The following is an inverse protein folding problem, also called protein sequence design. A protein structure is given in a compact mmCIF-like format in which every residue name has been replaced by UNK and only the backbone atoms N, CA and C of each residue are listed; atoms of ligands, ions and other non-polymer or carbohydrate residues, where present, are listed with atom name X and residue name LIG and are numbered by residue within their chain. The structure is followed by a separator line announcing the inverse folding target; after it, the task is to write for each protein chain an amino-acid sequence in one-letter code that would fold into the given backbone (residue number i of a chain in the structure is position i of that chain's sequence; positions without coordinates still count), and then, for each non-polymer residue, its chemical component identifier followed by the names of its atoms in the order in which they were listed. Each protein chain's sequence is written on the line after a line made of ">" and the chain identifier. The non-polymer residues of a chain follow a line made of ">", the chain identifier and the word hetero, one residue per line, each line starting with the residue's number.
data_IF_019712960030
#
_entry.id   IF_019712960030
#
_cell.length_a   1.000
_cell.length_b   1.000
_cell.length_c   1.000
_cell.angle_alpha   90.00
_cell.angle_beta   90.00
_cell.angle_gamma   90.00
#
_symmetry.space_group_name_H-M   'P 1'
#
loop_
_entity.id
_entity.type
_entity.pdbx_description
1 polymer ?
#
# COMPACT_ATOMS: atom_id res chain seq x y z
N UNK A 1 -2.94 -28.72 9.07
CA UNK A 1 -4.29 -28.49 9.92
C UNK A 1 -5.00 -27.16 9.22
N UNK A 2 -5.76 -26.97 8.63
CA UNK A 2 -6.45 -25.87 7.57
C UNK A 2 -7.30 -25.30 8.70
N UNK A 3 -7.38 -24.70 9.60
CA UNK A 3 -8.68 -23.83 9.87
C UNK A 3 -9.25 -22.60 8.68
N UNK A 4 -10.18 -23.37 8.12
CA UNK A 4 -11.03 -22.75 7.35
C UNK A 4 -11.47 -21.27 7.67
N UNK A 5 -11.44 -20.14 8.30
CA UNK A 5 -11.60 -18.97 8.52
C UNK A 5 -13.48 -19.11 7.81
N UNK A 6 -13.68 -18.81 8.89
CA UNK A 6 -15.97 -19.27 8.47
C UNK A 6 -16.53 -17.88 7.18
N UNK A 7 -17.10 -18.68 6.78
CA UNK A 7 -17.57 -17.60 5.42
C UNK A 7 -17.82 -16.24 5.83
N UNK A 8 -18.57 -16.37 7.05
CA UNK A 8 -18.92 -14.60 7.28
C UNK A 8 -17.94 -14.16 7.65
N UNK A 9 -16.53 -14.42 8.43
CA UNK A 9 -15.65 -13.78 8.18
C UNK A 9 -14.97 -13.62 6.81
N UNK A 10 -14.78 -14.21 5.73
CA UNK A 10 -14.58 -13.69 4.42
C UNK A 10 -14.98 -13.04 3.84
N UNK A 11 -16.35 -12.43 4.04
CA UNK A 11 -17.19 -11.40 3.57
C UNK A 11 -16.42 -10.30 4.13
N UNK A 12 -16.09 -9.80 5.27
CA UNK A 12 -15.57 -8.73 6.14
C UNK A 12 -13.89 -8.44 5.87
N UNK A 13 -13.31 -9.77 5.05
CA UNK A 13 -11.68 -9.28 5.25
C UNK A 13 -11.65 -8.87 4.28
N UNK A 14 -11.37 -7.80 3.91
CA UNK A 14 -10.30 -6.64 3.17
C UNK A 14 -8.95 -7.17 2.72
N UNK A 15 -8.65 -8.41 3.59
CA UNK A 15 -7.11 -8.57 2.93
C UNK A 15 -7.42 -9.79 1.72
N UNK A 16 -6.73 -10.07 0.99
CA UNK A 16 -6.87 -10.89 -0.83
C UNK A 16 -5.93 -11.86 -0.64
N UNK A 17 -4.86 -11.12 -0.28
CA UNK A 17 -3.42 -12.19 -0.38
C UNK A 17 -2.33 -11.54 0.41
N UNK A 18 -1.64 -13.06 0.49
CA UNK A 18 -0.36 -12.97 1.15
C UNK A 18 0.86 -12.92 0.14
N UNK A 19 1.81 -12.14 -0.71
CA UNK A 19 2.20 -12.91 -1.62
C UNK A 19 3.93 -12.98 -1.14
N UNK A 20 4.68 -13.65 -1.45
CA UNK A 20 6.16 -13.30 -1.43
C UNK A 20 7.17 -13.62 -2.77
N UNK A 21 7.82 -12.46 -2.73
CA UNK A 21 8.94 -11.81 -3.75
C UNK A 21 10.38 -12.06 -3.69
N UNK A 22 10.43 -13.42 -3.07
CA UNK A 22 12.21 -13.45 -3.40
C UNK A 22 13.09 -12.84 -4.36
N UNK A 23 13.88 -12.34 -4.11
CA UNK A 23 14.85 -11.41 -5.16
C UNK A 23 13.71 -10.41 -6.08
N UNK A 24 12.72 -10.51 -5.60
CA UNK A 24 12.19 -9.24 -6.29
C UNK A 24 10.58 -9.47 -7.26
N UNK A 25 10.82 -11.20 -7.31
CA UNK A 25 9.96 -11.97 -8.28
C UNK A 25 9.11 -12.86 -7.28
N UNK A 26 7.54 -12.61 -7.71
CA UNK A 26 6.76 -13.03 -7.34
C UNK A 26 7.01 -15.08 -7.32
N UNK A 27 6.80 -15.59 -6.51
CA UNK A 27 7.08 -17.12 -6.32
C UNK A 27 5.43 -17.69 -5.43
N UNK A 28 5.69 -16.85 -4.62
CA UNK A 28 4.43 -17.67 -3.73
C UNK A 28 3.16 -16.73 -3.58
N UNK A 29 2.14 -17.01 -3.91
CA UNK A 29 0.80 -16.67 -3.39
C UNK A 29 -0.16 -17.39 -2.15
N UNK A 30 -0.71 -16.92 -1.18
CA UNK A 30 -1.64 -17.45 -0.60
C UNK A 30 -2.98 -16.48 -0.53
N UNK A 31 -4.09 -16.61 -0.32
CA UNK A 31 -4.83 -18.12 -0.57
C UNK A 31 -4.13 -18.51 -2.42
N UNK A 32 -4.03 -19.86 -2.57
CA UNK A 32 -3.87 -20.30 -3.97
C UNK A 32 -5.13 -20.63 -4.95
N UNK A 33 -5.27 -20.65 -6.50
CA UNK A 33 -6.01 -20.64 -6.97
C UNK A 33 -7.30 -19.52 -6.81
N UNK A 34 -6.65 -18.43 -6.48
CA UNK A 34 -7.92 -17.28 -6.36
C UNK A 34 -7.97 -16.81 -8.15
N UNK A 35 -9.16 -16.30 -8.36
CA UNK A 35 -9.09 -15.76 -10.02
C UNK A 35 -8.62 -15.06 -10.45
N UNK A 36 -7.82 -15.04 -11.54
CA UNK A 36 -6.88 -13.64 -12.28
C UNK A 36 -5.13 -13.70 -11.44
N UNK A 37 -4.99 -14.51 -10.62
CA UNK A 37 -3.97 -14.45 -9.55
C UNK A 37 -2.69 -15.12 -10.20
N UNK A 38 -2.83 -16.33 -11.20
CA UNK A 38 -2.03 -16.95 -11.92
C UNK A 38 -1.67 -16.14 -12.36
N UNK A 39 -1.63 -14.96 -13.03
CA UNK A 39 -1.39 -14.49 -14.33
C UNK A 39 -0.07 -13.21 -13.22
N UNK A 40 -0.23 -13.91 -12.32
CA UNK A 40 0.88 -12.44 -11.49
C UNK A 40 2.21 -13.05 -11.43
N UNK A 41 1.89 -14.69 -11.09
CA UNK A 41 3.48 -15.24 -10.84
C UNK A 41 4.32 -15.24 -12.14
N UNK A 42 5.60 -15.60 -11.03
CA UNK A 42 6.75 -14.82 -11.97
C UNK A 42 6.71 -13.33 -12.65
N UNK A 43 6.11 -12.37 -11.94
CA UNK A 43 5.91 -11.07 -11.91
C UNK A 43 7.65 -10.51 -11.69
N UNK A 44 8.70 -10.06 -11.88
CA UNK A 44 9.87 -9.47 -11.97
C UNK A 44 9.15 -8.00 -11.26
N UNK A 45 9.17 -7.81 -9.78
CA UNK A 45 8.69 -6.55 -9.69
C UNK A 45 9.76 -4.90 -9.47
N UNK A 46 11.00 -5.93 -9.39
CA UNK A 46 12.33 -4.54 -10.14
C UNK A 46 12.32 -4.31 -11.25
N UNK A 47 12.46 -5.48 -12.23
CA UNK A 47 12.15 -5.17 -13.53
C UNK A 47 10.87 -4.37 -14.40
N UNK A 48 9.94 -4.65 -13.42
CA UNK A 48 8.51 -3.98 -14.10
C UNK A 48 8.15 -2.22 -13.95
N UNK A 49 8.05 -2.08 -15.16
CA UNK A 49 8.48 -0.24 -15.24
C UNK A 49 7.63 0.26 -14.37
N UNK A 50 6.24 -0.78 -13.98
CA UNK A 50 4.83 0.28 -13.52
C UNK A 50 5.17 -0.03 -12.00
N UNK A 51 5.41 -1.03 -11.50
CA UNK A 51 6.16 -1.67 -10.13
C UNK A 51 7.04 -1.31 -9.26
N UNK A 52 8.27 -1.13 -10.53
CA UNK A 52 9.49 -0.99 -9.69
C UNK A 52 9.88 0.46 -8.65
N UNK A 53 9.32 1.78 -8.93
CA UNK A 53 9.68 2.65 -8.01
C UNK A 53 8.75 2.15 -6.33
N UNK A 54 7.90 1.66 -6.51
CA UNK A 54 7.24 1.46 -5.60
C UNK A 54 8.10 0.38 -4.79
N UNK A 55 8.44 -0.80 -5.78
CA UNK A 55 9.29 -1.83 -5.16
C UNK A 55 11.11 -1.15 -4.68
N UNK A 56 11.45 -0.70 -5.54
CA UNK A 56 12.66 0.30 -4.95
C UNK A 56 12.39 1.26 -3.70
N UNK A 57 11.49 1.62 -3.31
CA UNK A 57 11.04 2.51 -2.61
C UNK A 57 10.45 1.97 -1.30
N UNK A 58 9.68 0.40 -1.30
CA UNK A 58 9.97 -0.82 0.07
C UNK A 58 11.12 -1.00 0.11
N UNK A 59 12.21 -1.02 -0.35
CA UNK A 59 13.62 -1.48 -0.31
C UNK A 59 14.45 -0.33 -0.05
N UNK A 60 14.29 0.75 -0.42
CA UNK A 60 15.23 1.77 0.68
C UNK A 60 14.47 2.54 1.88
N UNK A 61 13.39 2.29 2.15
CA UNK A 61 12.59 2.61 3.07
C UNK A 61 12.36 1.48 4.35
N UNK A 62 13.13 0.25 4.07
CA UNK A 62 13.29 -1.17 5.14
C UNK A 62 13.50 -0.55 6.05
N UNK A 63 14.35 0.01 6.55
CA UNK A 63 14.19 0.42 8.56
C UNK A 63 13.19 1.13 8.55
N UNK A 64 12.83 1.78 7.81
CA UNK A 64 11.31 2.66 8.30
C UNK A 64 9.72 1.84 8.24
N UNK A 65 10.08 0.32 8.01
CA UNK A 65 8.91 -0.39 7.62
C UNK A 65 7.87 -0.46 6.66
N UNK A 66 6.65 -0.62 6.60
CA UNK A 66 5.73 -1.01 4.92
C UNK A 66 5.62 0.28 4.72
N UNK A 67 5.89 -0.23 3.00
CA UNK A 67 5.37 1.04 2.03
C UNK A 67 3.57 0.60 1.53
N UNK A 68 3.20 1.35 1.20
CA UNK A 68 1.65 0.92 0.51
C UNK A 68 1.92 1.73 -0.40
N UNK A 69 0.85 1.29 -1.58
CA UNK A 69 0.39 1.57 -3.06
C UNK A 69 -0.49 1.58 -3.21
N UNK A 70 -1.29 2.71 -3.93
CA UNK A 70 -2.97 2.80 -4.51
C UNK A 70 -3.29 3.86 -3.52
N UNK A 71 -4.85 3.23 -3.83
CA UNK A 71 -5.79 2.63 -4.29
C UNK A 71 -5.49 2.53 -5.80
N UNK A 72 -5.06 1.33 -6.39
CA UNK A 72 -5.10 1.14 -7.82
C UNK A 72 -5.51 -0.05 -8.41
N UNK A 73 -5.54 -0.21 -9.86
CA UNK A 73 -6.23 -1.47 -10.19
C UNK A 73 -4.95 -2.66 -10.01
N UNK A 74 -4.88 -3.64 -9.21
CA UNK A 74 -4.35 -4.49 -9.28
C UNK A 74 -4.12 -5.39 -10.35
N UNK A 75 -3.30 -6.41 -11.02
CA UNK A 75 -2.60 -6.88 -11.74
C UNK A 75 -3.89 -8.12 -11.87
N UNK A 76 -4.36 -8.92 -11.05
CA UNK A 76 -5.33 -9.63 -10.83
C UNK A 76 -7.43 -9.06 -11.39
N UNK A 77 -7.22 -7.60 -11.03
CA UNK A 77 -8.42 -7.36 -11.37
C UNK A 77 -9.10 -6.25 -11.21
N UNK A 78 -8.92 -6.31 -9.34
CA UNK A 78 -10.16 -5.65 -8.59
C UNK A 78 -9.04 -4.29 -8.33
N UNK A 79 -10.06 -3.00 -7.86
CA UNK A 79 -9.33 -1.93 -7.35
C UNK A 79 -8.75 -2.90 -5.85
N UNK A 80 -7.25 -2.09 -5.21
CA UNK A 80 -6.69 -2.48 -4.48
C UNK A 80 -5.46 -1.46 -3.98
N UNK A 81 -5.24 -2.20 -2.38
CA UNK A 81 -3.63 -1.58 -1.96
C UNK A 81 -2.86 -2.80 -1.76
N UNK A 82 -1.76 -2.20 -2.34
CA UNK A 82 -0.41 -3.03 -2.04
C UNK A 82 0.35 -2.51 -1.08
N UNK A 83 0.36 -3.33 -0.12
CA UNK A 83 1.70 -2.97 1.14
C UNK A 83 2.31 -3.94 1.02
N UNK A 84 3.59 -3.56 1.04
CA UNK A 84 4.97 -4.55 1.17
C UNK A 84 5.98 -4.15 2.24
N UNK A 85 6.77 -5.13 2.49
CA UNK A 85 7.63 -5.07 3.67
C UNK A 85 8.95 -5.75 2.52
N UNK A 86 9.98 -4.94 2.43
CA UNK A 86 11.15 -5.55 2.54
C UNK A 86 12.07 -6.23 3.50
N UNK A 87 12.22 -7.67 3.40
CA UNK A 87 13.46 -8.57 3.80
C UNK A 87 14.57 -8.50 3.66
N UNK A 88 15.52 -8.04 4.79
CA UNK A 88 17.13 -8.01 4.51
C UNK A 88 17.28 -9.67 6.16
N UNK A 89 17.81 -10.14 4.96
CA UNK A 89 19.13 -10.57 6.42
C UNK A 89 20.26 -10.37 6.36
N UNK A 90 20.50 -10.39 7.79
CA UNK A 90 21.61 -9.64 8.67
C UNK A 90 22.92 -11.07 8.15
N UNK A 91 24.14 -10.83 7.96
CA UNK A 91 24.90 -11.12 7.89
C UNK A 91 25.49 -12.17 6.31
N UNK A 92 24.47 -11.98 5.22
CA UNK A 92 24.65 -12.15 4.27
C UNK A 92 25.86 -11.35 3.00
N UNK A 93 26.45 -11.97 2.71
CA UNK A 93 27.37 -11.80 1.47
C UNK A 93 26.98 -10.95 0.63
N UNK A 94 27.66 -10.00 0.07
CA UNK A 94 27.21 -9.17 -1.05
C UNK A 94 26.97 -10.28 -2.74
N UNK A 95 27.07 -11.57 -2.56
CA UNK A 95 27.14 -12.33 -3.72
C UNK A 95 25.95 -13.10 -2.70
N UNK A 96 25.62 -13.43 -2.20
CA UNK A 96 24.44 -14.16 -1.54
C UNK A 96 23.28 -13.97 -1.99
N UNK A 97 22.44 -15.24 -2.49
CA UNK A 97 21.33 -15.37 -3.86
C UNK A 97 20.19 -15.99 -3.03
N UNK A 98 20.54 -16.70 -1.93
CA UNK A 98 19.14 -17.52 -1.23
C UNK A 98 18.33 -18.96 -2.06
N UNK A 99 19.05 -19.27 -2.93
CA UNK A 99 18.82 -19.99 -4.24
C UNK A 99 18.11 -19.31 -5.40
N UNK A 100 18.05 -18.28 -5.42
CA UNK A 100 17.61 -17.57 -6.38
C UNK A 100 18.55 -17.23 -7.62
N UNK A 101 18.22 -17.50 -8.96
CA UNK A 101 18.97 -17.60 -10.56
C UNK A 101 20.02 -16.77 -10.87
N UNK A 102 20.20 -15.06 -9.73
CA UNK A 102 20.88 -14.54 -10.21
C UNK A 102 20.69 -13.25 -8.74
N UNK A 103 21.42 -12.14 -9.06
CA UNK A 103 21.22 -10.71 -8.03
C UNK A 103 19.82 -10.18 -8.66
N UNK A 104 19.18 -9.60 -7.59
CA UNK A 104 17.66 -9.22 -7.65
C UNK A 104 18.11 -7.75 -9.17
N UNK A 105 17.05 -7.88 -9.81
CA UNK A 105 17.16 -6.98 -11.32
C UNK A 105 17.66 -5.12 -10.89
N UNK A 106 18.94 -4.84 -11.04
CA UNK A 106 19.89 -2.93 -11.07
C UNK A 106 19.20 -2.65 -10.26
N UNK A 107 19.68 -3.07 -8.44
CA UNK A 107 19.41 -3.13 -7.11
C UNK A 107 20.68 -2.82 -6.07
N UNK A 108 21.35 -1.82 -6.94
CA UNK A 108 22.32 -1.81 -5.59
C UNK A 108 22.04 -1.55 -4.34
N UNK A 109 21.03 -0.98 -3.93
CA UNK A 109 20.67 -0.65 -2.69
C UNK A 109 19.89 -2.23 -1.73
N UNK A 110 20.23 -3.46 -2.51
CA UNK A 110 20.14 -4.57 -2.05
C UNK A 110 20.86 -5.17 -1.31
N UNK A 111 22.12 -4.84 -1.22
CA UNK A 111 23.28 -5.16 -0.36
C UNK A 111 23.64 -3.53 1.09
N UNK A 112 23.15 -3.70 1.74
CA UNK A 112 23.95 -2.95 3.03
C UNK A 112 25.57 -3.21 3.24
N UNK A 113 26.24 -2.86 3.22
CA UNK A 113 27.45 -3.55 3.78
C UNK A 113 27.93 -2.85 4.92
N UNK A 114 28.43 -3.59 5.98
CA UNK A 114 28.63 -3.47 7.31
C UNK A 114 29.18 -2.55 7.77
N UNK A 115 28.61 -1.79 8.79
CA UNK A 115 28.85 -0.14 9.28
C UNK A 115 28.63 -0.01 11.15
N UNK A 116 29.83 0.11 11.51
CA UNK A 116 31.22 0.53 10.58
C UNK A 116 31.77 -0.52 10.83
N UNK A 117 32.68 -0.79 9.54
CA UNK A 117 33.50 -1.85 8.67
C UNK A 117 33.69 -3.06 9.48
N UNK A 118 33.71 -2.92 10.78
CA UNK A 118 34.43 -3.50 12.12
C UNK A 118 33.55 -4.37 12.46
N UNK A 119 32.23 -3.92 12.47
CA UNK A 119 31.17 -5.27 12.46
C UNK A 119 30.63 -6.20 11.96
N UNK A 120 30.71 -7.38 11.88
CA UNK A 120 30.73 -8.77 11.24
C UNK A 120 29.70 -8.83 9.97
N UNK A 121 28.88 -8.53 10.30
CA UNK A 121 27.20 -8.56 9.29
C UNK A 121 26.47 -7.09 8.44
N UNK A 122 26.77 -7.02 7.55
CA UNK A 122 26.05 -6.57 6.42
C UNK A 122 24.61 -7.13 5.90
N UNK A 123 23.54 -6.77 5.70
CA UNK A 123 22.63 -7.09 5.27
C UNK A 123 22.56 -7.04 3.75
N UNK A 124 21.91 -8.34 3.30
CA UNK A 124 21.46 -8.70 1.50
C UNK A 124 20.12 -8.65 1.73
N UNK A 125 19.66 -7.69 0.74
CA UNK A 125 17.96 -8.30 0.66
C UNK A 125 17.76 -9.33 -0.28
N UNK A 126 16.56 -10.26 0.59
CA UNK A 126 15.93 -11.37 0.01
C UNK A 126 15.37 -11.52 -0.78
N UNK A 127 14.19 -10.42 -0.36
CA UNK A 127 12.89 -10.69 -0.82
C UNK A 127 11.96 -9.44 -0.55
N UNK A 128 10.78 -9.50 -0.97
CA UNK A 128 9.66 -8.57 -0.33
C UNK A 128 8.38 -9.97 0.24
N UNK A 129 7.68 -9.10 1.21
CA UNK A 129 6.62 -10.20 1.40
C UNK A 129 5.30 -8.92 1.37
N UNK A 130 4.18 -9.36 0.85
CA UNK A 130 3.61 -8.15 -0.14
C UNK A 130 2.31 -8.95 0.38
N UNK A 131 1.04 -7.46 0.84
CA UNK A 131 -0.49 -7.84 1.36
C UNK A 131 -0.97 -7.13 -0.14
N UNK A 132 -1.88 -8.00 -0.48
CA UNK A 132 -3.04 -7.19 -1.21
C UNK A 132 -4.10 -6.98 -0.54
N UNK A 133 -4.70 -6.15 -0.79
CA UNK A 133 -6.14 -5.58 0.08
C UNK A 133 -7.00 -5.31 -0.79
N UNK A 134 -8.41 -5.26 -0.91
CA UNK A 134 -9.80 -5.10 -1.26
C UNK A 134 -9.86 -3.49 -1.06
N UNK A 135 -9.99 -2.47 -1.97
CA UNK A 135 -10.06 -1.00 -1.41
C UNK A 135 -11.09 -0.90 -0.74
N UNK A 136 -12.62 -1.71 -1.61
CA UNK A 136 -14.13 -1.63 -1.82
C UNK A 136 -14.05 -1.93 -0.24
N UNK A 137 -13.76 -3.14 -0.20
CA UNK A 137 -14.05 -3.37 1.42
C UNK A 137 -13.24 -3.05 2.10
N UNK A 138 -12.16 -2.35 2.06
CA UNK A 138 -11.80 -1.49 3.14
C UNK A 138 -12.27 -0.14 3.51
N UNK A 139 -12.74 0.72 2.38
CA UNK A 139 -13.54 1.81 2.44
C UNK A 139 -14.88 1.85 3.09
N UNK A 140 -15.48 0.35 3.20
CA UNK A 140 -16.59 -0.09 3.82
C UNK A 140 -16.30 0.10 5.18
N UNK A 141 -15.30 -1.05 5.84
CA UNK A 141 -15.40 -1.37 6.71
C UNK A 141 -14.65 -0.13 7.68
N UNK A 142 -14.01 0.95 6.89
CA UNK A 142 -13.50 1.96 7.62
C UNK A 142 -14.46 3.35 8.06
N UNK A 143 -15.95 3.12 6.99
CA UNK A 143 -17.04 3.78 7.31
C UNK A 143 -16.86 5.08 7.14
N UNK A 144 -15.82 5.42 6.05
CA UNK A 144 -15.72 6.32 5.34
C UNK A 144 -16.56 7.17 4.17
N UNK A 145 -17.81 6.63 4.01
CA UNK A 145 -18.64 7.04 3.28
C UNK A 145 -20.20 7.06 4.36
N UNK A 146 -19.84 6.54 5.41
CA UNK A 146 -21.04 7.33 6.53
C UNK A 146 -20.88 8.91 6.60
N UNK A 147 -19.95 9.49 6.41
CA UNK A 147 -19.41 10.97 6.02
C UNK A 147 -20.89 11.87 5.69
N UNK A 148 -21.19 10.75 4.12
CA UNK A 148 -22.13 11.48 3.57
C UNK A 148 -23.76 10.80 3.86
N UNK A 149 -23.94 9.52 3.84
CA UNK A 149 -24.60 9.59 4.15
C UNK A 149 -25.64 9.78 5.13
N UNK A 150 -24.57 9.52 6.36
CA UNK A 150 -25.37 10.21 7.78
C UNK A 150 -24.88 11.67 8.76
N UNK A 151 -23.53 11.87 8.44
CA UNK A 151 -23.36 13.12 8.74
C UNK A 151 -23.60 14.31 7.95
N UNK A 152 -23.94 14.01 6.66
CA UNK A 152 -24.28 15.33 5.40
C UNK A 152 -23.30 15.72 5.30
N UNK A 153 -22.33 15.52 4.87
CA UNK A 153 -20.87 15.84 4.53
C UNK A 153 -20.74 15.63 3.11
N UNK A 154 -20.11 16.03 2.51
CA UNK A 154 -19.40 15.25 1.14
C UNK A 154 -17.82 15.99 0.74
N UNK A 155 -17.16 14.79 0.43
CA UNK A 155 -15.54 14.79 0.38
C UNK A 155 -15.37 13.89 -0.72
N UNK A 156 -13.84 15.01 -1.29
CA UNK A 156 -12.90 14.27 -2.20
C UNK A 156 -11.39 13.88 -1.66
N UNK A 157 -11.26 12.26 -1.73
CA UNK A 157 -10.17 12.22 -1.19
C UNK A 157 -9.27 11.37 -2.13
N UNK A 158 -8.03 12.00 -2.09
CA UNK A 158 -6.83 11.94 -3.38
C UNK A 158 -5.65 11.58 -2.77
N UNK A 159 -4.91 11.00 -3.67
CA UNK A 159 -3.50 10.60 -4.16
C UNK A 159 -2.48 11.38 -5.09
N UNK A 160 -1.31 11.67 -4.58
CA UNK A 160 -0.36 11.60 -5.91
C UNK A 160 0.26 10.90 -6.41
N UNK A 161 -0.28 9.96 -7.36
CA UNK A 161 0.52 8.94 -7.95
C UNK A 161 1.78 9.26 -8.27
N UNK A 162 3.10 8.37 -7.48
CA UNK A 162 4.37 8.45 -7.45
C UNK A 162 5.15 8.37 -8.54
N UNK A 163 4.45 7.91 -9.81
CA UNK A 163 4.73 7.41 -11.13
C UNK A 163 4.98 8.30 -12.17
N UNK A 164 3.05 9.24 -12.04
CA UNK A 164 3.16 9.86 -13.09
C UNK A 164 2.40 11.31 -12.37
N UNK A 165 2.82 11.87 -10.91
CA UNK A 165 2.93 12.74 -10.44
C UNK A 165 1.48 13.15 -10.41
N UNK A 166 0.22 12.83 -10.81
CA UNK A 166 -1.13 13.04 -10.74
C UNK A 166 -1.78 13.16 -10.13
N UNK A 167 -2.57 13.86 -9.50
CA UNK A 167 -3.49 13.80 -8.08
C UNK A 167 -4.72 12.86 -9.12
N UNK A 168 -5.17 11.63 -8.19
CA UNK A 168 -6.16 10.99 -8.46
C UNK A 168 -7.12 10.62 -7.40
N UNK A 169 -8.25 10.78 -7.49
CA UNK A 169 -9.25 10.60 -6.63
C UNK A 169 -9.19 8.68 -6.45
N UNK A 170 -9.12 8.90 -4.83
CA UNK A 170 -9.27 7.64 -4.66
C UNK A 170 -10.83 6.74 -3.72
N UNK A 171 -11.27 8.12 -3.40
CA UNK A 171 -12.46 7.68 -3.11
C UNK A 171 -13.20 9.53 -2.81
N UNK A 172 -14.72 9.50 -3.15
CA UNK A 172 -15.64 10.82 -3.28
C UNK A 172 -17.07 10.00 -2.81
N UNK A 173 -17.52 11.02 -2.28
CA UNK A 173 -19.27 11.48 -2.03
C UNK A 173 -19.86 12.25 -1.89
N UNK A 174 -21.28 12.63 -1.97
CA UNK A 174 -22.10 13.51 -1.67
C UNK A 174 -22.09 14.88 -2.65
N UNK A 175 -21.15 14.78 -3.96
CA UNK A 175 -21.25 15.68 -5.17
C UNK A 175 -20.09 16.46 -4.62
N UNK A 176 -19.78 17.89 -5.46
CA UNK A 176 -18.99 18.79 -5.35
C UNK A 176 -18.26 19.17 -4.14
N UNK A 177 -17.34 19.00 -3.82
CA UNK A 177 -16.40 19.45 -2.44
C UNK A 177 -16.78 21.25 -3.26
N UNK A 178 -17.63 21.93 -1.85
CA UNK A 178 -17.83 23.52 -1.91
C UNK A 178 -16.91 24.51 -2.07
N UNK A 179 -16.57 25.79 -2.08
CA UNK A 179 -16.09 26.58 -2.22
C UNK A 179 -14.68 26.79 -1.22
N UNK A 180 -15.34 26.60 0.12
CA UNK A 180 -14.26 26.69 1.42
C UNK A 180 -14.63 25.43 1.94
N UNK A 181 -13.69 23.95 1.23
CA UNK A 181 -13.39 22.42 1.97
C UNK A 181 -12.11 22.75 3.22
N UNK A 182 -12.66 22.38 3.87
CA UNK A 182 -11.98 21.61 4.91
C UNK A 182 -10.67 20.70 4.30
N UNK A 183 -9.64 20.55 4.60
CA UNK A 183 -8.82 19.79 4.03
C UNK A 183 -7.80 19.07 5.27
N UNK A 184 -7.97 17.29 5.20
CA UNK A 184 -7.27 16.84 6.12
C UNK A 184 -6.04 15.99 5.32
N UNK A 185 -5.23 16.07 5.98
CA UNK A 185 -4.17 15.18 5.57
C UNK A 185 -4.05 13.83 5.98
N UNK A 186 -3.87 12.98 5.29
CA UNK A 186 -4.03 11.10 6.00
C UNK A 186 -2.67 10.81 5.54
N UNK A 187 -1.55 10.24 7.12
CA UNK A 187 -0.43 9.38 6.33
C UNK A 187 -0.30 8.15 6.70
N UNK A 188 -0.57 7.43 5.71
CA UNK A 188 -0.67 6.13 5.91
C UNK A 188 0.66 5.47 4.70
N UNK A 189 1.56 4.44 6.12
CA UNK A 189 2.78 3.81 5.23
C UNK A 189 3.68 4.60 4.50
N UNK A 190 3.91 5.14 4.60
CA UNK A 190 4.73 6.52 3.61
C UNK A 190 3.91 7.01 2.45
N UNK A 191 2.62 7.06 2.40
CA UNK A 191 2.20 7.56 1.53
C UNK A 191 1.23 8.90 2.49
N UNK A 192 1.11 9.97 1.73
CA UNK A 192 0.38 10.67 1.89
C UNK A 192 -1.24 10.88 1.20
N UNK A 193 -2.43 11.04 1.75
CA UNK A 193 -3.46 10.98 1.12
C UNK A 193 -3.80 12.71 1.82
N UNK A 194 -5.16 13.35 0.78
CA UNK A 194 -5.67 14.45 1.04
C UNK A 194 -7.30 14.66 0.74
N UNK A 195 -7.54 14.46 2.00
CA UNK A 195 -9.15 14.15 2.06
C UNK A 195 -9.73 16.38 2.12
N UNK A 196 -10.42 16.34 1.04
CA UNK A 196 -11.01 17.58 0.99
C UNK A 196 -12.52 17.41 1.68
N UNK A 197 -13.01 17.94 2.64
CA UNK A 197 -14.47 17.82 3.35
C UNK A 197 -15.06 19.14 2.77
N UNK A 198 -16.55 19.16 2.87
CA UNK A 198 -17.72 20.27 2.98
C UNK A 198 -18.73 20.01 3.42
N UNK A 199 -19.65 20.36 5.04
CA UNK A 199 -20.74 20.31 5.18
C UNK A 199 -21.66 20.64 4.31
N UNK A 200 -22.98 19.96 3.64
CA UNK A 200 -23.39 20.18 2.41
C UNK A 200 -24.42 20.91 3.30
N UNK A 201 -24.65 21.59 4.47
CA UNK A 201 -25.46 23.09 4.82
C UNK A 201 -24.51 24.12 5.10
N UNK A 202 -23.67 23.94 5.20
CA UNK A 202 -22.23 24.96 4.74
C UNK A 202 -21.61 24.33 6.62
N UNK A 203 -20.58 25.33 7.08
CA UNK A 203 -20.08 25.35 8.27
C UNK A 203 -21.01 25.94 9.34
N UNK A 204 -21.97 25.09 9.86
CA UNK A 204 -23.03 26.03 10.90
C UNK A 204 -22.68 24.82 12.48
N UNK A 205 -22.15 25.78 13.43
CA UNK A 205 -21.85 27.08 13.53
C UNK A 205 -20.17 27.46 12.80
N UNK A 206 -20.04 28.35 12.29
CA UNK A 206 -18.84 28.74 11.74
C UNK A 206 -17.66 28.32 12.47
N UNK A 207 -17.80 27.64 13.42
CA UNK A 207 -16.26 27.21 14.33
C UNK A 207 -16.23 25.48 14.31
N UNK A 208 -17.33 25.34 13.48
CA UNK A 208 -17.37 23.83 13.46
C UNK A 208 -16.32 23.45 12.63
N UNK A 209 -15.68 24.12 11.78
CA UNK A 209 -14.76 23.41 10.77
C UNK A 209 -12.96 23.50 11.73
N UNK A 210 -12.87 24.42 12.22
CA UNK A 210 -11.68 24.67 13.22
C UNK A 210 -12.23 23.31 14.40
N UNK A 211 -12.87 23.08 14.72
CA UNK A 211 -13.31 21.51 15.42
C UNK A 211 -12.98 20.92 15.20
N UNK A 212 -13.06 20.17 13.72
CA UNK A 212 -12.86 19.45 13.01
C UNK A 212 -11.51 18.58 13.23
N UNK A 213 -10.50 20.36 12.80
CA UNK A 213 -9.03 20.21 12.23
C UNK A 213 -8.40 20.41 13.56
N UNK A 214 -9.07 20.22 14.81
CA UNK A 214 -8.30 19.62 16.23
C UNK A 214 -8.52 18.33 16.25
N UNK A 215 -8.87 17.45 15.94
CA UNK A 215 -9.46 16.18 16.41
C UNK A 215 -8.63 15.21 15.39
N UNK A 216 -8.32 15.68 14.05
CA UNK A 216 -7.33 14.62 13.06
C UNK A 216 -5.71 14.66 13.34
#
# INVERSE_FOLDING_TARGET
>A
GNELIPDKDREQNAIITLVLCPNGIVQAITPAGLPGWDSVYGLDLLQNKTWRPDAIKTIDLHHEGMVMTGPTRLRAGPMGLVTRLAVFIEGAGPNETFGAPGAPYDCPQCYEPPDPPDHPTGAKYWGMSQLNMDWDKLSKLAHIYDLCSDQGLAFDMTYIDPVTGENRTIASCGGSVGEDPLFVEILVMHNRWVMAVSDKRGWTPNWLAAAITLVV
#
